data_IF_269841885830
#
_entry.id   IF_269841885830
#
_cell.length_a   1.000
_cell.length_b   1.000
_cell.length_c   1.000
_cell.angle_alpha   90.00
_cell.angle_beta   90.00
_cell.angle_gamma   90.00
#
_symmetry.space_group_name_H-M   'P 1'
#
loop_
_entity.id
_entity.type
_entity.pdbx_description
1 polymer ?
#
# COMPACT_ATOMS: atom_id res chain seq x y z
N UNK A 1 8.46 -19.24 3.85
CA UNK A 1 8.37 -17.76 4.64
C UNK A 1 8.55 -17.83 5.30
N UNK A 2 8.61 -17.98 6.50
CA UNK A 2 8.56 -18.75 7.61
C UNK A 2 9.05 -17.56 8.85
N UNK A 3 8.26 -17.29 10.07
CA UNK A 3 8.47 -16.83 11.24
C UNK A 3 9.27 -17.42 11.70
N UNK A 4 10.54 -16.80 12.88
CA UNK A 4 10.87 -17.74 13.92
C UNK A 4 10.08 -18.19 15.17
N UNK A 5 10.18 -18.76 15.17
CA UNK A 5 8.84 -19.45 16.54
C UNK A 5 9.61 -18.85 18.07
N UNK A 6 11.10 -18.85 17.89
CA UNK A 6 11.96 -18.13 18.87
C UNK A 6 11.64 -16.80 19.16
N UNK A 7 10.86 -15.78 18.50
CA UNK A 7 11.23 -14.37 18.77
C UNK A 7 9.56 -13.93 18.61
N UNK A 8 8.65 -15.32 18.75
CA UNK A 8 7.11 -15.01 18.70
C UNK A 8 7.11 -14.95 19.92
N UNK A 9 6.64 -14.29 20.46
CA UNK A 9 6.50 -13.64 22.60
C UNK A 9 5.40 -12.88 22.72
N UNK A 10 4.77 -12.65 21.77
CA UNK A 10 3.38 -11.82 22.14
C UNK A 10 1.95 -13.01 21.76
N UNK A 11 1.20 -13.19 22.72
CA UNK A 11 0.53 -13.97 22.86
C UNK A 11 -0.99 -12.95 23.03
N UNK A 12 -2.25 -13.78 22.70
CA UNK A 12 -3.66 -12.92 22.99
C UNK A 12 -3.31 -11.64 21.62
N UNK A 13 -3.02 -11.76 20.47
CA UNK A 13 -2.45 -11.01 19.61
C UNK A 13 -3.96 -10.31 19.22
N UNK A 14 -5.31 -11.23 18.63
CA UNK A 14 -6.35 -10.07 18.24
C UNK A 14 -6.65 -9.13 18.99
N UNK A 15 -6.88 -9.82 20.48
CA UNK A 15 -8.01 -8.80 21.63
C UNK A 15 -6.80 -7.25 21.93
N UNK A 16 -5.34 -7.70 22.10
CA UNK A 16 -4.39 -6.34 22.37
C UNK A 16 -4.63 -5.52 20.64
N UNK A 17 -4.60 -6.10 19.56
CA UNK A 17 -4.58 -5.20 18.57
C UNK A 17 -6.34 -4.32 18.77
N UNK A 18 -7.39 -5.03 19.02
CA UNK A 18 -8.25 -4.46 19.27
C UNK A 18 -7.99 -3.56 19.90
N UNK A 19 -7.65 -3.92 21.46
CA UNK A 19 -6.77 -3.01 22.30
C UNK A 19 -6.69 -1.43 21.75
N UNK A 20 -5.38 -1.93 21.17
CA UNK A 20 -4.30 -1.23 20.21
C UNK A 20 -4.97 -0.22 19.49
N UNK A 21 -5.73 -0.18 19.00
CA UNK A 21 -6.65 0.36 17.90
C UNK A 21 -6.80 1.09 18.17
N UNK A 22 -7.66 0.56 19.14
CA UNK A 22 -8.78 1.68 19.84
C UNK A 22 -8.46 3.05 20.57
N UNK A 23 -7.00 2.45 21.30
CA UNK A 23 -6.81 3.06 22.03
C UNK A 23 -5.25 4.62 21.54
N UNK A 24 -4.62 3.93 20.55
CA UNK A 24 -3.45 4.94 20.39
C UNK A 24 -4.03 5.33 18.93
N UNK A 25 -5.14 4.84 18.29
CA UNK A 25 -5.75 5.28 16.93
C UNK A 25 -6.90 5.82 17.08
N UNK A 26 -8.10 5.07 17.10
CA UNK A 26 -9.52 5.92 17.43
C UNK A 26 -10.04 6.69 18.43
N UNK A 27 -9.74 6.33 19.37
CA UNK A 27 -10.11 6.97 20.39
C UNK A 27 -9.20 8.80 20.71
N UNK A 28 -8.16 8.60 20.18
CA UNK A 28 -7.34 10.28 19.80
C UNK A 28 -7.93 10.89 18.98
N UNK A 29 -7.93 10.34 17.56
CA UNK A 29 -8.64 10.31 16.50
C UNK A 29 -9.56 11.14 16.64
N UNK A 30 -10.84 10.22 17.51
CA UNK A 30 -12.48 10.92 17.60
C UNK A 30 -12.02 12.58 18.41
N UNK A 31 -11.43 12.23 19.45
CA UNK A 31 -11.01 13.77 20.35
C UNK A 31 -10.60 15.04 19.53
N UNK A 32 -9.55 13.82 18.45
CA UNK A 32 -8.80 15.42 16.99
C UNK A 32 -10.06 15.86 16.28
N UNK A 33 -11.09 14.95 15.70
CA UNK A 33 -12.13 15.49 15.39
C UNK A 33 -13.50 16.20 15.72
N UNK A 34 -13.20 15.93 17.38
CA UNK A 34 -13.79 17.25 17.42
C UNK A 34 -12.99 18.46 17.78
N UNK A 35 -11.80 18.45 17.99
CA UNK A 35 -10.60 19.72 17.84
C UNK A 35 -10.94 19.56 16.33
N UNK A 36 -11.02 19.26 15.94
CA UNK A 36 -10.96 19.72 13.90
C UNK A 36 -12.30 20.70 13.53
N UNK A 37 -13.05 20.54 14.22
CA UNK A 37 -14.19 21.17 13.98
C UNK A 37 -14.23 22.29 14.20
N UNK A 38 -13.62 22.29 15.72
CA UNK A 38 -13.18 23.91 16.21
C UNK A 38 -12.59 25.23 15.67
N UNK A 39 -10.61 24.39 15.48
CA UNK A 39 -9.88 25.10 14.92
C UNK A 39 -9.76 24.82 13.25
N UNK A 40 -10.55 23.75 13.09
CA UNK A 40 -9.80 23.34 11.76
C UNK A 40 -8.21 23.10 10.99
N UNK A 41 -7.46 22.38 11.99
CA UNK A 41 -6.68 21.75 12.02
C UNK A 41 -7.19 20.18 11.63
N UNK A 42 -5.98 19.54 10.80
CA UNK A 42 -6.33 18.27 10.56
C UNK A 42 -6.60 16.97 11.90
N UNK A 43 -7.55 16.52 11.84
CA UNK A 43 -8.09 15.52 13.06
C UNK A 43 -6.65 14.23 12.57
N UNK A 44 -5.47 13.75 11.51
CA UNK A 44 -4.67 12.82 11.29
C UNK A 44 -3.81 12.67 12.33
N UNK A 45 -3.93 11.48 12.87
CA UNK A 45 -3.12 11.10 13.98
C UNK A 45 -1.64 10.39 12.91
N UNK A 46 -0.58 11.14 13.42
CA UNK A 46 0.84 10.27 12.20
C UNK A 46 0.63 8.41 12.67
N UNK A 47 0.70 7.63 12.03
CA UNK A 47 0.61 5.73 12.14
C UNK A 47 1.97 5.37 12.06
N UNK A 48 2.84 6.15 12.40
CA UNK A 48 4.25 6.12 12.73
C UNK A 48 4.66 4.80 13.46
N UNK A 49 4.39 5.14 14.88
CA UNK A 49 4.73 4.44 16.40
C UNK A 49 3.37 3.90 16.29
N UNK A 50 2.29 3.58 16.54
CA UNK A 50 1.33 2.91 16.16
C UNK A 50 1.22 1.85 15.20
N UNK A 51 1.61 2.21 13.81
CA UNK A 51 1.84 0.48 13.26
C UNK A 51 2.84 -0.19 13.38
N UNK A 52 4.14 0.27 14.56
CA UNK A 52 5.09 -0.36 14.58
C UNK A 52 4.63 -1.26 15.94
N UNK A 53 4.08 -0.77 17.19
CA UNK A 53 3.10 -1.72 17.52
C UNK A 53 2.19 -2.39 17.15
N UNK A 54 0.98 -2.26 15.97
CA UNK A 54 0.53 -2.84 15.31
C UNK A 54 1.35 -4.24 14.41
N UNK A 55 2.42 -4.08 13.89
CA UNK A 55 3.09 -5.08 13.42
C UNK A 55 4.06 -5.83 14.38
N UNK A 56 4.16 -5.52 15.72
CA UNK A 56 4.26 -6.40 16.64
C UNK A 56 3.61 -7.10 16.98
N UNK A 57 2.13 -6.58 16.94
CA UNK A 57 0.89 -7.50 17.65
C UNK A 57 0.75 -8.49 16.33
N UNK A 58 0.94 -7.78 15.10
CA UNK A 58 0.32 -9.20 13.86
C UNK A 58 1.06 -10.00 13.90
N UNK A 59 2.88 -9.80 14.11
CA UNK A 59 4.11 -10.86 13.99
C UNK A 59 4.06 -11.70 15.54
N UNK A 60 3.27 -11.21 16.38
CA UNK A 60 3.64 -12.05 17.54
C UNK A 60 5.20 -11.56 18.23
N UNK A 61 5.57 -10.13 17.76
CA UNK A 61 7.22 -10.40 18.09
C UNK A 61 7.66 -8.76 18.47
N UNK A 62 7.82 -9.04 19.76
CA UNK A 62 8.18 -7.51 20.15
C UNK A 62 9.67 -6.31 19.15
N UNK A 63 9.14 -5.12 19.39
CA UNK A 63 10.06 -4.09 19.06
C UNK A 63 11.50 -4.18 19.75
N UNK A 64 12.57 -3.83 19.03
CA UNK A 64 14.22 -3.83 19.47
C UNK A 64 14.41 -3.11 20.57
N UNK A 65 13.12 -1.59 20.55
CA UNK A 65 13.90 -1.10 21.61
C UNK A 65 14.37 0.06 21.19
N UNK A 66 15.13 0.47 20.06
CA UNK A 66 15.80 1.32 19.34
C UNK A 66 15.55 2.86 19.24
N UNK A 67 14.48 2.97 19.65
CA UNK A 67 14.16 4.47 19.48
C UNK A 67 14.01 5.17 17.88
N UNK A 68 13.80 4.25 17.13
CA UNK A 68 14.55 4.43 15.23
C UNK A 68 15.55 4.71 15.17
N UNK A 69 16.32 4.44 15.85
CA UNK A 69 18.13 3.87 15.82
C UNK A 69 18.35 3.02 14.80
N UNK A 70 17.88 1.94 15.32
CA UNK A 70 17.78 0.34 14.57
C UNK A 70 16.56 -0.41 13.99
N UNK A 71 16.67 -1.72 14.23
CA UNK A 71 15.03 -2.60 13.94
C UNK A 71 14.34 -2.17 14.37
N UNK A 72 12.92 -2.30 13.40
CA UNK A 72 11.93 -1.79 14.03
C UNK A 72 11.18 -3.42 14.88
N UNK A 73 11.54 -4.48 14.83
CA UNK A 73 11.46 -5.81 15.03
C UNK A 73 12.39 -6.12 15.44
N UNK A 74 12.54 -6.94 16.83
CA UNK A 74 13.73 -7.98 17.11
C UNK A 74 13.96 -8.70 16.05
N UNK A 75 13.66 -9.36 15.64
CA UNK A 75 13.75 -10.56 14.07
C UNK A 75 14.48 -9.29 12.98
N UNK A 76 14.93 -8.40 13.42
CA UNK A 76 15.27 -7.64 11.66
C UNK A 76 14.30 -7.15 10.96
N UNK A 77 12.99 -7.21 11.21
CA UNK A 77 11.99 -6.66 9.96
C UNK A 77 11.94 -5.58 10.28
N UNK A 78 11.84 -5.00 9.09
CA UNK A 78 11.78 -3.60 8.63
C UNK A 78 9.91 -3.23 8.83
N UNK A 79 9.53 -2.27 9.10
CA UNK A 79 8.46 -1.90 9.20
C UNK A 79 7.89 -0.48 8.31
N UNK A 80 7.24 -0.42 7.74
CA UNK A 80 6.58 0.56 6.76
C UNK A 80 5.19 1.09 7.02
N UNK A 81 4.83 2.05 7.32
CA UNK A 81 3.36 2.28 8.02
C UNK A 81 3.16 3.89 6.90
N UNK A 82 1.66 3.53 6.59
CA UNK A 82 1.12 4.70 5.61
C UNK A 82 -0.36 4.51 6.38
N UNK A 83 -0.76 6.21 5.42
CA UNK A 83 -2.01 6.35 6.26
C UNK A 83 -2.97 7.34 4.82
N UNK A 84 -3.89 6.89 4.37
CA UNK A 84 -4.80 7.74 3.60
C UNK A 84 -6.08 8.21 4.07
N UNK A 85 -6.26 7.70 5.74
CA UNK A 85 -6.87 8.31 6.17
C UNK A 85 -6.66 10.04 6.75
N UNK A 86 -7.62 10.81 6.91
CA UNK A 86 -7.51 12.55 7.07
C UNK A 86 -6.43 12.75 6.42
N UNK A 87 -6.19 12.26 5.12
CA UNK A 87 -5.39 13.30 3.88
C UNK A 87 -5.94 14.42 3.77
N UNK A 88 -5.09 15.59 3.59
CA UNK A 88 -5.80 17.00 3.12
C UNK A 88 -6.03 16.79 2.07
N UNK A 89 -7.43 17.41 1.57
CA UNK A 89 -8.54 17.35 0.62
C UNK A 89 -7.87 18.42 0.14
N UNK A 90 -8.37 19.11 -1.47
CA UNK A 90 -8.06 20.26 -2.00
C UNK A 90 -9.39 20.85 -3.15
N UNK A 91 -9.90 21.95 -2.56
CA UNK A 91 -10.99 22.69 -3.28
C UNK A 91 -10.62 22.62 -5.00
N UNK A 92 -11.40 22.31 -5.97
CA UNK A 92 -11.09 22.57 -7.10
C UNK A 92 -11.08 23.70 -7.64
N UNK A 93 -12.17 24.59 -6.99
CA UNK A 93 -12.36 26.31 -7.49
C UNK A 93 -11.25 27.33 -6.98
N UNK A 94 -10.57 26.79 -5.38
CA UNK A 94 -10.12 28.18 -5.04
C UNK A 94 -8.68 27.74 -4.44
N UNK A 95 -8.37 26.45 -4.69
CA UNK A 95 -7.15 25.15 -4.57
C UNK A 95 -6.69 25.03 -3.27
N UNK A 96 -7.42 26.30 -2.35
CA UNK A 96 -7.38 26.21 -0.40
C UNK A 96 -7.82 24.25 0.22
N UNK A 97 -7.04 24.08 0.90
CA UNK A 97 -7.04 22.70 1.83
C UNK A 97 -8.39 22.50 2.73
N UNK A 98 -8.82 21.35 2.13
CA UNK A 98 -10.20 21.23 2.63
C UNK A 98 -10.03 19.84 3.77
N UNK A 99 -10.36 19.88 4.67
CA UNK A 99 -10.78 18.97 5.60
C UNK A 99 -11.20 17.57 4.80
N UNK A 100 -10.62 16.37 5.14
CA UNK A 100 -11.34 14.80 5.06
C UNK A 100 -13.15 15.12 5.70
N UNK A 101 -13.20 15.55 6.60
CA UNK A 101 -14.61 15.41 6.80
C UNK A 101 -15.45 17.00 6.53
N UNK A 102 -15.09 17.58 5.82
CA UNK A 102 -15.96 19.06 5.18
C UNK A 102 -16.34 18.28 3.75
N UNK A 103 -17.64 18.64 3.49
CA UNK A 103 -18.12 18.73 2.06
C UNK A 103 -18.48 19.42 1.20
N UNK A 104 -18.23 20.81 2.13
CA UNK A 104 -18.05 22.30 1.46
C UNK A 104 -16.38 22.95 1.68
N UNK A 105 -16.02 23.62 0.81
CA UNK A 105 -14.93 24.21 0.93
C UNK A 105 -15.09 25.75 1.99
N UNK A 106 -14.67 25.68 3.16
CA UNK A 106 -14.95 26.72 4.33
C UNK A 106 -14.43 28.06 3.51
N UNK A 107 -13.42 28.46 2.90
CA UNK A 107 -13.37 29.64 1.83
C UNK A 107 -14.88 30.22 0.92
N UNK A 108 -14.74 29.08 0.12
CA UNK A 108 -15.07 29.70 -0.94
C UNK A 108 -16.84 29.01 -1.21
N UNK A 109 -17.21 27.89 -0.13
CA UNK A 109 -18.35 27.56 -0.17
C UNK A 109 -18.88 26.00 -1.24
N UNK A 110 -17.73 26.11 -2.15
CA UNK A 110 -17.60 25.04 -3.51
C UNK A 110 -17.59 23.38 -2.57
N UNK A 111 -18.55 22.43 -3.26
CA UNK A 111 -18.65 21.25 -3.00
C UNK A 111 -17.72 20.34 -3.83
N UNK A 112 -17.11 21.22 -5.08
CA UNK A 112 -16.26 20.49 -5.91
C UNK A 112 -15.08 20.23 -5.12
N UNK A 113 -14.52 19.56 -4.55
CA UNK A 113 -13.17 18.71 -3.75
C UNK A 113 -12.75 17.88 -4.29
N UNK A 114 -11.49 17.90 -4.49
CA UNK A 114 -10.60 17.42 -5.00
C UNK A 114 -10.18 16.57 -3.88
N UNK A 115 -10.46 14.81 -3.47
CA UNK A 115 -10.32 13.67 -2.59
C UNK A 115 -9.06 13.29 -2.86
N UNK A 116 -7.52 13.16 -2.03
CA UNK A 116 -6.66 12.88 -2.10
C UNK A 116 -6.61 11.35 -1.46
N UNK A 117 -5.87 10.59 -2.34
CA UNK A 117 -5.50 9.31 -2.19
C UNK A 117 -4.40 8.51 -2.34
N UNK A 118 -3.44 9.47 -1.86
CA UNK A 118 -1.81 9.41 -2.48
C UNK A 118 -0.52 9.37 -1.35
N UNK A 119 -0.99 8.41 -0.43
CA UNK A 119 0.00 8.40 0.58
C UNK A 119 0.81 7.32 -0.09
N UNK A 120 1.89 6.61 0.32
CA UNK A 120 3.02 5.79 -0.28
C UNK A 120 4.35 5.52 1.11
N UNK A 121 4.56 3.98 1.09
CA UNK A 121 5.81 3.96 2.30
C UNK A 121 6.67 4.41 1.25
N UNK A 122 7.84 4.74 2.10
CA UNK A 122 8.63 5.70 1.63
C UNK A 122 9.55 4.32 2.42
N UNK A 123 11.22 4.54 1.72
CA UNK A 123 12.17 3.42 1.28
C UNK A 123 13.48 4.89 0.89
N UNK A 124 13.94 4.92 2.39
CA UNK A 124 15.17 5.80 2.41
C UNK A 124 16.25 5.09 1.40
N UNK A 125 17.33 5.20 0.49
CA UNK A 125 18.22 4.71 0.04
C UNK A 125 19.44 5.44 -0.68
N UNK A 126 20.36 5.77 0.82
CA UNK A 126 21.55 6.78 0.43
C UNK A 126 22.81 6.09 0.78
N UNK A 127 23.26 5.19 0.73
CA UNK A 127 24.32 3.97 1.12
C UNK A 127 24.02 2.84 0.46
N UNK A 128 25.05 1.88 -0.15
CA UNK A 128 25.23 0.79 -0.62
C UNK A 128 24.66 0.11 0.88
N UNK A 129 25.18 0.68 2.29
CA UNK A 129 24.31 -0.72 3.57
C UNK A 129 23.03 -0.79 3.31
N UNK A 130 22.35 0.69 3.05
CA UNK A 130 21.18 1.02 3.43
C UNK A 130 20.29 0.16 1.89
N UNK A 131 21.12 0.00 1.02
CA UNK A 131 20.59 -0.60 -0.19
C UNK A 131 20.59 -2.47 0.51
N UNK A 132 21.40 -2.61 1.02
CA UNK A 132 21.70 -4.41 1.35
C UNK A 132 21.21 -4.30 2.53
N UNK A 133 20.87 -3.73 2.93
CA UNK A 133 19.69 -3.72 4.61
C UNK A 133 18.08 -4.17 4.15
N UNK A 134 18.13 -3.07 2.61
CA UNK A 134 16.52 -3.57 2.38
C UNK A 134 16.48 -5.04 1.37
N UNK A 135 17.68 -5.36 1.09
CA UNK A 135 17.65 -6.55 -0.18
C UNK A 135 18.05 -7.96 0.34
N UNK A 136 19.31 -8.02 1.13
CA UNK A 136 20.09 -8.80 1.72
C UNK A 136 19.96 -9.16 3.16
N UNK A 137 20.09 -8.39 3.88
CA UNK A 137 19.96 -8.17 5.57
C UNK A 137 18.92 -8.82 6.07
N UNK A 138 17.66 -7.90 6.12
CA UNK A 138 16.12 -8.20 6.27
C UNK A 138 15.73 -9.08 5.52
N UNK A 139 15.29 -10.23 6.41
CA UNK A 139 14.30 -11.31 5.61
C UNK A 139 13.05 -10.72 5.45
N UNK A 140 12.21 -9.85 6.30
CA UNK A 140 10.82 -9.25 5.89
C UNK A 140 10.80 -8.01 5.86
N UNK A 141 9.84 -7.22 4.90
CA UNK A 141 9.71 -6.26 5.02
C UNK A 141 7.88 -6.03 5.62
N UNK A 142 7.39 -5.49 6.17
CA UNK A 142 6.09 -5.17 6.85
C UNK A 142 5.20 -3.97 6.63
N UNK A 143 3.89 -4.01 5.72
CA UNK A 143 4.17 -3.06 5.13
C UNK A 143 2.44 -2.53 5.58
N UNK A 144 2.32 -1.74 6.54
CA UNK A 144 0.74 -1.62 7.05
C UNK A 144 0.17 -0.09 6.32
N UNK A 145 -1.04 -0.37 6.28
CA UNK A 145 -1.79 0.66 5.51
C UNK A 145 -3.16 1.04 6.40
N UNK A 146 -3.52 1.90 6.48
CA UNK A 146 -5.03 2.58 6.70
C UNK A 146 -5.56 3.37 5.64
N UNK A 147 -7.21 2.77 5.32
CA UNK A 147 -7.67 3.81 4.24
C UNK A 147 -9.20 3.67 4.41
N UNK A 148 -9.74 3.94 3.29
CA UNK A 148 -11.46 4.15 3.33
C UNK A 148 -11.49 2.81 2.07
N UNK A 149 -12.01 1.76 2.18
CA UNK A 149 -12.37 1.03 1.73
C UNK A 149 -13.46 1.23 0.72
N UNK A 150 -14.68 2.25 1.29
CA UNK A 150 -15.36 2.61 0.18
C UNK A 150 -14.90 3.75 -0.29
N UNK A 151 -13.55 4.66 -0.57
CA UNK A 151 -13.19 5.79 -0.88
C UNK A 151 -14.03 6.59 -2.23
N UNK A 152 -14.11 5.53 -2.90
CA UNK A 152 -15.29 5.71 -4.42
C UNK A 152 -16.15 6.15 -4.17
N UNK A 153 -17.14 5.67 -3.37
CA UNK A 153 -18.73 6.11 -2.97
C UNK A 153 -18.55 6.97 -2.07
N UNK A 154 -17.24 7.98 -1.57
CA UNK A 154 -17.37 9.07 -1.11
C UNK A 154 -17.93 8.55 0.42
N UNK A 155 -17.38 7.35 1.28
CA UNK A 155 -17.64 6.92 2.57
C UNK A 155 -16.37 7.22 3.32
N UNK A 156 -16.62 7.98 3.93
CA UNK A 156 -15.23 8.62 4.86
C UNK A 156 -15.72 8.01 6.41
N UNK A 157 -16.49 7.12 7.00
CA UNK A 157 -16.93 7.07 7.82
C UNK A 157 -16.29 5.35 8.19
N UNK A 158 -15.96 4.98 6.91
CA UNK A 158 -15.71 3.09 7.57
C UNK A 158 -14.08 3.56 7.34
N UNK A 159 -13.23 3.12 8.24
CA UNK A 159 -11.83 2.56 7.82
C UNK A 159 -11.42 1.39 8.29
N UNK A 160 -10.02 1.17 7.29
CA UNK A 160 -9.64 -0.12 7.08
C UNK A 160 -8.38 -0.06 7.08
N UNK A 161 -8.01 -0.56 8.13
CA UNK A 161 -6.31 -1.18 8.46
C UNK A 161 -5.84 -2.71 7.74
N UNK A 162 -4.70 -2.71 6.79
CA UNK A 162 -4.50 -4.05 6.48
C UNK A 162 -3.08 -4.20 6.95
N UNK A 163 -2.37 -5.52 6.95
CA UNK A 163 -1.10 -5.68 6.28
C UNK A 163 -0.17 -6.74 5.99
N UNK A 164 0.76 -6.47 4.84
CA UNK A 164 1.37 -7.48 3.69
C UNK A 164 2.92 -7.64 4.64
N UNK A 165 3.53 -8.66 4.36
CA UNK A 165 4.36 -9.42 3.76
C UNK A 165 5.53 -9.65 2.94
N UNK A 166 6.35 -8.67 2.95
CA UNK A 166 7.12 -9.19 1.39
C UNK A 166 8.22 -10.05 2.02
N UNK A 167 9.03 -11.16 1.31
CA UNK A 167 10.43 -11.54 2.04
C UNK A 167 11.30 -12.06 1.31
N UNK A 168 12.68 -11.34 1.45
CA UNK A 168 13.50 -10.94 0.63
C UNK A 168 14.22 -11.94 0.06
N UNK A 169 14.55 -12.92 0.83
CA UNK A 169 15.45 -14.23 1.05
C UNK A 169 14.49 -15.28 -0.17
N UNK A 170 13.17 -14.84 -0.51
CA UNK A 170 12.30 -15.33 -1.01
C UNK A 170 11.77 -15.17 -2.68
N UNK A 171 12.43 -15.97 -4.06
CA UNK A 171 11.90 -15.88 -5.27
C UNK A 171 10.78 -15.13 -5.42
N UNK A 172 10.00 -15.54 -5.18
CA UNK A 172 8.40 -15.24 -5.13
C UNK A 172 8.54 -13.62 -5.32
N UNK A 173 9.02 -12.85 -4.38
CA UNK A 173 9.62 -11.34 -4.09
C UNK A 173 10.38 -10.94 -4.43
N UNK A 174 11.26 -11.57 -5.52
CA UNK A 174 12.59 -10.93 -5.74
C UNK A 174 12.44 -9.65 -6.76
N UNK A 175 11.12 -9.10 -7.39
CA UNK A 175 10.67 -7.54 -7.98
C UNK A 175 11.00 -6.13 -6.75
N UNK A 176 10.67 -6.78 -5.50
CA UNK A 176 11.29 -5.70 -3.85
C UNK A 176 12.45 -5.61 -4.34
N UNK A 177 13.83 -6.34 -3.88
CA UNK A 177 15.26 -5.89 -3.94
C UNK A 177 15.58 -5.04 -5.84
N UNK A 178 14.57 -5.68 -6.59
CA UNK A 178 15.01 -5.04 -7.99
C UNK A 178 14.24 -3.76 -7.84
N UNK A 179 13.10 -3.28 -7.64
CA UNK A 179 12.77 -1.83 -7.30
C UNK A 179 13.86 -0.92 -6.55
N UNK A 180 14.25 -1.69 -5.50
CA UNK A 180 15.10 -0.84 -4.27
C UNK A 180 16.43 -0.84 -5.17
N UNK A 181 17.23 -1.70 -5.90
CA UNK A 181 18.17 -1.54 -6.88
C UNK A 181 18.24 -0.69 -7.97
N UNK A 182 17.62 -0.81 -8.42
CA UNK A 182 16.86 0.35 -9.53
C UNK A 182 16.59 2.00 -9.12
N UNK A 183 15.74 2.34 -8.03
CA UNK A 183 15.52 3.04 -7.76
C UNK A 183 17.37 4.12 -6.93
N UNK A 184 17.88 3.18 -6.06
CA UNK A 184 19.61 3.76 -5.92
C UNK A 184 20.18 3.38 -7.26
N UNK A 185 20.77 2.90 -8.14
CA UNK A 185 21.36 3.10 -9.27
C UNK A 185 20.65 3.95 -10.21
N UNK A 186 19.49 4.35 -10.22
CA UNK A 186 18.89 5.37 -11.49
C UNK A 186 18.49 6.76 -11.08
N UNK A 187 18.20 6.45 -9.62
CA UNK A 187 17.72 8.24 -9.23
C UNK A 187 19.02 8.27 -7.63
N UNK A 188 19.02 7.60 -6.77
CA UNK A 188 20.25 7.99 -5.80
C UNK A 188 21.79 8.12 -6.46
N UNK A 189 22.29 7.77 -6.84
CA UNK A 189 23.93 7.64 -7.70
C UNK A 189 23.74 8.52 -9.01
N UNK A 190 22.41 8.92 -9.91
CA UNK A 190 22.53 9.98 -11.27
C UNK A 190 22.46 11.29 -10.15
N UNK A 191 21.42 11.29 -9.28
CA UNK A 191 22.06 12.24 -8.60
C UNK A 191 23.03 12.87 -7.94
N UNK A 192 23.90 11.83 -7.53
CA UNK A 192 24.68 12.46 -6.82
C UNK A 192 25.63 12.97 -7.71
N UNK A 193 25.86 11.91 -9.27
CA UNK A 193 26.83 12.67 -9.63
C UNK A 193 26.78 14.13 -10.39
N UNK A 194 25.00 14.41 -10.57
CA UNK A 194 24.79 16.02 -11.07
C UNK A 194 24.91 16.49 -10.14
N UNK A 195 24.71 16.26 -8.91
CA UNK A 195 25.43 17.32 -7.71
C UNK A 195 25.11 16.65 -6.54
N UNK A 196 26.49 17.03 -5.93
CA UNK A 196 27.26 15.84 -4.87
C UNK A 196 26.12 16.50 -3.63
N UNK A 197 25.89 17.57 -3.48
CA UNK A 197 24.82 17.69 -2.35
C UNK A 197 22.93 17.52 -2.38
N UNK A 198 23.03 17.25 -3.34
CA UNK A 198 21.47 16.93 -3.81
C UNK A 198 21.55 15.49 -2.78
N UNK A 199 19.87 15.09 -2.21
CA UNK A 199 19.68 14.20 -1.92
C UNK A 199 18.51 13.50 -2.53
N UNK A 200 18.11 12.81 -3.51
CA UNK A 200 16.71 12.30 -3.93
C UNK A 200 15.82 12.28 -3.10
N UNK A 201 14.52 12.59 -3.38
CA UNK A 201 13.38 12.14 -2.29
C UNK A 201 13.37 10.86 -2.36
N UNK A 202 12.72 10.21 -1.22
CA UNK A 202 13.25 8.48 -1.03
C UNK A 202 12.25 8.15 -1.99
N UNK A 203 12.68 6.59 -2.46
CA UNK A 203 11.61 5.84 -2.98
C UNK A 203 10.30 5.98 -2.40
N UNK A 204 9.21 6.19 -3.27
CA UNK A 204 7.87 5.79 -2.92
C UNK A 204 7.32 4.69 -3.12
N UNK A 205 7.12 3.77 -2.70
CA UNK A 205 6.10 2.49 -3.18
C UNK A 205 4.91 2.80 -2.68
N UNK A 206 4.37 2.67 -3.51
CA UNK A 206 2.44 2.96 -3.69
C UNK A 206 2.01 2.07 -3.64
N UNK A 207 0.63 1.75 -2.79
CA UNK A 207 0.02 1.26 -2.14
C UNK A 207 -1.32 0.57 -3.52
N UNK A 208 -1.15 -0.58 -3.53
CA UNK A 208 -1.93 -1.25 -4.78
C UNK A 208 -1.23 -0.44 -6.12
N UNK A 209 -0.70 -0.03 -6.24
CA UNK A 209 0.01 -0.51 -7.96
C UNK A 209 0.55 -1.41 -8.72
N UNK A 210 0.68 -1.31 -9.75
CA UNK A 210 1.68 -2.14 -10.61
C UNK A 210 2.58 -3.46 -9.96
N UNK A 211 3.64 -1.79 -9.21
CA UNK A 211 5.11 -2.24 -8.68
C UNK A 211 4.94 -3.08 -7.50
N UNK A 212 3.12 -2.57 -6.81
CA UNK A 212 3.19 -3.66 -5.59
C UNK A 212 2.58 -4.84 -5.29
N UNK A 213 1.67 -5.47 -7.02
CA UNK A 213 1.70 -6.88 -7.12
C UNK A 213 2.63 -7.29 -7.50
N UNK A 214 3.44 -6.71 -8.40
CA UNK A 214 4.73 -7.78 -8.65
C UNK A 214 5.27 -8.17 -8.15
N UNK A 215 5.37 -7.07 -6.75
CA UNK A 215 6.45 -7.88 -4.91
C UNK A 215 5.77 -8.88 -5.01
N UNK A 216 4.68 -9.49 -5.09
CA UNK A 216 3.58 -10.64 -4.48
C UNK A 216 4.09 -10.39 -2.86
N UNK A 217 2.99 -8.97 -3.06
CA UNK A 217 3.18 -8.72 -1.27
C UNK A 217 1.80 -10.67 -0.73
N UNK A 218 2.05 -10.59 0.55
CA UNK A 218 1.00 -11.47 1.28
C UNK A 218 0.19 -11.16 2.37
N UNK A 219 -1.20 -10.92 2.07
CA UNK A 219 -2.03 -9.97 3.05
C UNK A 219 -1.82 -10.82 4.36
N UNK A 220 -1.73 -10.48 5.20
CA UNK A 220 -1.70 -10.78 6.80
C UNK A 220 -2.68 -10.58 7.94
N UNK A 221 -3.12 -9.43 7.31
CA UNK A 221 -3.79 -8.98 8.45
C UNK A 221 -4.90 -7.95 7.89
N UNK A 222 -5.97 -7.62 8.05
CA UNK A 222 -7.38 -7.20 7.67
C UNK A 222 -8.35 -6.74 8.82
N UNK A 223 -8.39 -5.59 9.06
CA UNK A 223 -9.68 -4.98 10.21
C UNK A 223 -10.21 -3.69 9.60
N UNK A 224 -11.35 -4.20 9.65
CA UNK A 224 -12.73 -2.92 9.22
C UNK A 224 -13.07 -2.60 10.85
N UNK A 225 -13.16 -1.20 10.76
CA UNK A 225 -13.87 -0.11 11.32
C UNK A 225 -15.01 0.77 11.21
N UNK A 226 -16.06 0.04 11.37
CA UNK A 226 -17.12 1.34 11.15
C UNK A 226 -17.89 2.14 11.93
N UNK A 227 -18.66 3.24 11.77
CA UNK A 227 -19.04 3.99 12.80
C UNK A 227 -17.39 4.69 13.19
N UNK A 228 -16.31 4.76 12.14
CA UNK A 228 -15.53 5.63 13.01
C UNK A 228 -15.28 6.98 13.26
N UNK A 229 -15.98 7.54 13.24
CA UNK A 229 -16.04 8.78 13.33
C UNK A 229 -16.97 9.06 14.42
N UNK A 230 -17.70 8.41 15.33
CA UNK A 230 -18.76 8.37 16.33
C UNK A 230 -18.48 7.75 17.13
N UNK A 231 -18.66 5.84 17.32
CA UNK A 231 -18.46 5.24 18.25
C UNK A 231 -18.18 3.97 17.19
N UNK A 232 -16.76 3.96 17.13
CA UNK A 232 -15.86 2.99 16.71
C UNK A 232 -16.14 1.79 16.70
N UNK A 233 -16.42 0.40 15.83
CA UNK A 233 -16.68 -0.65 15.83
C UNK A 233 -15.43 -1.65 15.39
N UNK A 234 -14.88 -2.26 15.82
CA UNK A 234 -13.46 -3.25 15.11
C UNK A 234 -13.98 -4.45 14.94
N UNK A 235 -13.44 -4.79 13.53
CA UNK A 235 -14.30 -6.15 12.78
C UNK A 235 -12.74 -7.13 12.04
N UNK A 236 -11.76 -7.68 13.06
CA UNK A 236 -10.54 -7.87 12.29
C UNK A 236 -11.23 -9.29 11.72
N UNK A 237 -11.56 -8.80 10.09
CA UNK A 237 -11.91 -9.71 8.48
C UNK A 237 -10.96 -10.76 7.93
N UNK A 238 -9.53 -10.66 8.69
CA UNK A 238 -8.44 -10.90 8.17
C UNK A 238 -7.02 -11.53 8.91
N UNK A 239 -6.92 -12.23 9.45
CA UNK A 239 -5.60 -12.89 10.17
C UNK A 239 -5.17 -13.61 9.95
N UNK A 240 -3.90 -13.56 9.32
CA UNK A 240 -2.82 -15.21 9.65
C UNK A 240 -1.96 -15.25 10.86
N UNK A 241 -2.12 -16.15 11.67
CA UNK A 241 -1.26 -16.43 12.92
C UNK A 241 0.18 -16.36 12.82
N UNK A 242 0.76 -15.71 13.83
CA UNK A 242 2.54 -15.76 13.88
C UNK A 242 2.96 -16.85 13.17
N UNK A 243 2.95 -17.91 14.07
CA UNK A 243 3.40 -19.32 13.26
C UNK A 243 3.14 -19.88 12.16
N UNK A 244 2.80 -19.43 11.26
CA UNK A 244 1.83 -20.07 10.02
C UNK A 244 3.21 -19.71 9.10
N UNK A 245 3.94 -20.51 8.39
CA UNK A 245 4.01 -20.33 7.19
C UNK A 245 3.53 -19.95 6.03
N UNK A 246 4.35 -18.56 5.09
CA UNK A 246 3.32 -18.29 4.60
C UNK A 246 3.84 -18.40 2.66
N UNK A 247 4.42 -19.84 3.05
CA UNK A 247 4.99 -20.47 1.53
C UNK A 247 3.60 -20.77 0.61
N UNK A 248 2.98 -21.04 1.29
CA UNK A 248 1.56 -21.92 0.48
C UNK A 248 0.44 -20.60 0.70
N UNK A 249 0.66 -19.54 0.73
CA UNK A 249 -0.24 -18.34 1.31
C UNK A 249 -0.37 -17.76 -0.38
N UNK A 250 -1.34 -17.48 -0.57
CA UNK A 250 -1.67 -16.70 -2.12
C UNK A 250 -1.37 -15.13 -1.77
N UNK A 251 -0.67 -14.53 -2.71
CA UNK A 251 -0.42 -13.36 -2.94
C UNK A 251 -1.69 -12.46 -3.35
N UNK A 252 -1.55 -11.03 -2.62
CA UNK A 252 -2.63 -10.30 -3.15
C UNK A 252 -3.06 -10.02 -4.28
N UNK A 253 -4.21 -10.60 -4.82
CA UNK A 253 -5.05 -10.74 -6.26
C UNK A 253 -4.67 -9.78 -7.40
N UNK A 254 -4.14 -9.31 -8.73
CA UNK A 254 -4.02 -8.04 -9.02
C UNK A 254 -5.61 -7.30 -9.62
N UNK A 255 -5.62 -6.37 -9.91
CA UNK A 255 -7.20 -5.71 -10.59
C UNK A 255 -6.34 -5.61 -11.64
N UNK A 256 -7.05 -6.55 -13.04
CA UNK A 256 -6.83 -5.98 -14.22
C UNK A 256 -7.08 -4.61 -14.42
N UNK A 257 -8.10 -3.90 -13.80
CA UNK A 257 -8.36 -2.45 -13.83
C UNK A 257 -6.56 -1.42 -14.28
N UNK A 258 -5.90 -2.12 -13.31
CA UNK A 258 -4.04 -0.86 -13.34
C UNK A 258 -3.47 -1.41 -14.50
N UNK A 259 -3.96 -2.44 -15.43
CA UNK A 259 -2.94 -3.20 -16.54
C UNK A 259 -3.30 -1.87 -17.72
N UNK A 260 -2.72 -1.43 -18.56
CA UNK A 260 -2.93 -0.52 -19.81
C UNK A 260 -3.00 -1.78 -20.84
N UNK A 261 -3.76 -1.83 -22.03
CA UNK A 261 -4.44 -2.17 -23.02
C UNK A 261 -2.97 -3.33 -23.23
N UNK A 262 -1.94 -2.76 -23.62
CA UNK A 262 -0.72 -4.14 -23.86
C UNK A 262 -0.43 -5.26 -22.82
N UNK A 263 -0.14 -4.63 -22.13
CA UNK A 263 0.08 -5.75 -20.55
C UNK A 263 -1.34 -6.49 -20.30
N UNK A 264 -2.29 -6.05 -20.27
CA UNK A 264 -3.94 -6.81 -20.10
C UNK A 264 -3.25 -8.02 -21.65
N UNK A 265 -3.48 -7.46 -22.55
CA UNK A 265 -3.60 -8.42 -23.85
C UNK A 265 -2.24 -9.42 -23.83
N UNK A 266 -0.92 -8.85 -22.96
CA UNK A 266 0.48 -9.77 -23.27
C UNK A 266 -0.36 -10.82 -22.09
N UNK A 267 -0.77 -10.83 -20.45
CA UNK A 267 -1.44 -11.22 -19.50
C UNK A 267 -2.01 -12.62 -20.28
N UNK A 268 -3.19 -12.14 -21.11
CA UNK A 268 -4.17 -13.42 -21.52
C UNK A 268 -3.61 -14.13 -22.56
N UNK A 269 -2.91 -13.57 -23.63
CA UNK A 269 -2.06 -14.06 -24.50
C UNK A 269 -0.94 -15.21 -23.75
N UNK A 270 -0.40 -14.96 -23.01
CA UNK A 270 0.95 -15.48 -22.78
C UNK A 270 1.00 -16.58 -21.77
N UNK A 271 -0.71 -16.51 -20.91
CA UNK A 271 -1.12 -17.90 -20.37
C UNK A 271 -1.83 -18.83 -21.19
N UNK A 272 -1.90 -20.06 -20.34
CA UNK A 272 -2.83 -21.27 -20.80
C UNK A 272 -4.30 -20.67 -20.72
N UNK A 273 -4.89 -21.17 -21.62
CA UNK A 273 -6.79 -20.52 -21.41
C UNK A 273 -7.39 -21.36 -20.21
N UNK A 274 -6.42 -22.08 -19.58
CA UNK A 274 -7.21 -22.82 -18.70
C UNK A 274 -6.87 -21.88 -17.35
N UNK A 275 -5.45 -21.59 -16.99
CA UNK A 275 -5.59 -20.88 -16.13
C UNK A 275 -6.22 -19.30 -15.82
N UNK A 276 -6.23 -18.80 -17.20
CA UNK A 276 -7.03 -17.71 -17.24
C UNK A 276 -8.60 -17.85 -17.03
N UNK A 277 -9.30 -18.66 -17.56
CA UNK A 277 -10.55 -19.59 -17.62
C UNK A 277 -11.05 -19.77 -16.24
N UNK A 278 -10.49 -20.01 -14.82
CA UNK A 278 -10.28 -20.43 -13.82
C UNK A 278 -10.55 -18.82 -13.01
N UNK A 279 -10.05 -17.87 -13.58
CA UNK A 279 -10.32 -16.36 -13.24
C UNK A 279 -11.40 -15.50 -13.85
N UNK A 280 -11.70 -16.43 -14.66
CA UNK A 280 -12.92 -15.30 -15.58
C UNK A 280 -14.08 -15.31 -14.65
N UNK A 281 -15.02 -14.12 -14.54
CA UNK A 281 -16.11 -13.92 -13.99
C UNK A 281 -17.47 -15.45 -14.70
N UNK A 282 -18.13 -16.05 -13.64
CA UNK A 282 -19.26 -16.61 -14.47
C UNK A 282 -19.95 -16.21 -15.81
N UNK A 283 -20.22 -16.99 -17.41
CA UNK A 283 -20.54 -16.30 -18.36
C UNK A 283 -19.64 -16.01 -19.17
N UNK A 284 -18.12 -15.72 -18.82
CA UNK A 284 -17.72 -15.48 -20.17
C UNK A 284 -16.21 -16.79 -19.74
N UNK A 285 -15.43 -17.22 -21.24
CA UNK A 285 -14.24 -17.95 -21.44
C UNK A 285 -13.08 -17.22 -22.07
N UNK A 286 -12.07 -17.86 -22.44
CA UNK A 286 -10.57 -17.61 -22.67
C UNK A 286 -11.32 -17.18 -24.44
N UNK A 287 -12.03 -17.75 -25.02
CA UNK A 287 -12.08 -17.79 -26.58
C UNK A 287 -13.01 -16.24 -26.91
N UNK A 288 -14.06 -16.11 -25.71
CA UNK A 288 -14.38 -15.01 -26.07
C UNK A 288 -13.90 -13.99 -25.57
N UNK A 289 -12.58 -13.62 -24.61
CA UNK A 289 -12.01 -12.65 -24.37
C UNK A 289 -11.09 -12.51 -25.80
N UNK A 290 -10.34 -13.67 -26.13
CA UNK A 290 -9.78 -13.29 -27.58
C UNK A 290 -10.20 -12.88 -28.88
N UNK A 291 -11.88 -12.97 -28.59
CA UNK A 291 -12.80 -12.24 -29.62
C UNK A 291 -13.25 -10.87 -29.15
N UNK A 292 -13.22 -10.40 -27.81
CA UNK A 292 -12.94 -9.54 -27.71
C UNK A 292 -12.06 -8.27 -27.86
N UNK A 293 -10.85 -8.87 -27.72
CA UNK A 293 -9.49 -8.45 -27.78
C UNK A 293 -9.09 -8.29 -29.42
N UNK A 294 -9.72 -8.87 -30.49
CA UNK A 294 -9.64 -8.76 -31.99
C UNK A 294 -10.18 -7.66 -32.32
N UNK A 295 -11.47 -7.33 -31.57
CA UNK A 295 -12.47 -5.86 -32.18
C UNK A 295 -11.70 -4.90 -32.08
N UNK A 296 -11.30 -4.98 -31.03
CA UNK A 296 -10.30 -3.51 -31.19
C UNK A 296 -10.77 -2.21 -30.47
N UNK A 297 -11.85 -2.16 -30.35
CA UNK A 297 -12.61 -1.31 -29.25
C UNK A 297 -12.77 -0.63 -27.74
N UNK A 298 -12.29 0.29 -27.66
CA UNK A 298 -12.04 0.94 -26.21
C UNK A 298 -13.17 0.33 -25.36
N UNK A 299 -14.73 0.10 -26.15
CA UNK A 299 -15.61 -0.58 -24.97
C UNK A 299 -15.04 -2.16 -24.63
N UNK A 300 -14.48 -2.59 -25.52
CA UNK A 300 -14.10 -4.21 -25.35
C UNK A 300 -13.43 -4.49 -24.49
N UNK A 301 -12.06 -3.47 -24.02
CA UNK A 301 -11.09 -3.56 -23.11
C UNK A 301 -11.96 -3.26 -21.32
N UNK A 302 -13.11 -2.47 -21.94
CA UNK A 302 -13.62 -2.36 -20.45
C UNK A 302 -14.55 -3.81 -20.03
N UNK A 303 -15.26 -4.63 -20.76
CA UNK A 303 -15.48 -6.12 -20.89
C UNK A 303 -14.65 -6.57 -20.27
N UNK A 304 -13.48 -6.56 -21.08
CA UNK A 304 -12.12 -7.48 -20.80
C UNK A 304 -11.82 -7.72 -18.96
N UNK A 305 -11.77 -6.67 -19.14
CA UNK A 305 -11.54 -6.17 -17.38
C UNK A 305 -12.75 -6.32 -16.64
N UNK A 306 -14.31 -6.27 -17.13
CA UNK A 306 -14.92 -6.84 -16.21
C UNK A 306 -15.34 -8.44 -15.94
N UNK A 307 -14.53 -9.18 -16.76
CA UNK A 307 -14.60 -10.71 -17.34
C UNK A 307 -13.80 -11.01 -16.33
N UNK A 308 -12.59 -10.60 -16.68
CA UNK A 308 -11.28 -11.16 -16.14
C UNK A 308 -10.92 -9.93 -14.80
N UNK A 309 -11.32 -9.68 -13.99
CA UNK A 309 -11.66 -8.11 -12.95
C UNK A 309 -9.92 -8.36 -12.05
N UNK A 310 -9.74 -10.09 -12.02
CA UNK A 310 -8.48 -9.92 -11.04
C UNK A 310 -7.30 -11.07 -11.83
N UNK A 311 -6.13 -11.08 -11.53
CA UNK A 311 -5.00 -11.80 -11.93
C UNK A 311 -4.43 -12.48 -10.73
N UNK A 312 -4.07 -13.49 -10.56
CA UNK A 312 -3.01 -14.34 -9.80
C UNK A 312 -1.75 -13.94 -9.25
N UNK A 313 -1.15 -14.63 -8.79
CA UNK A 313 0.60 -14.67 -8.91
C UNK A 313 1.28 -15.55 -10.11
N UNK A 314 0.29 -16.65 -10.65
CA UNK A 314 0.85 -17.30 -11.65
C UNK A 314 0.65 -16.92 -12.68
N UNK A 315 -0.42 -16.13 -13.40
CA UNK A 315 -1.17 -15.31 -14.31
C UNK A 315 -0.46 -13.93 -14.65
N UNK A 316 0.04 -13.67 -13.39
CA UNK A 316 1.08 -12.34 -13.61
C UNK A 316 2.88 -12.15 -13.67
N UNK A 317 3.16 -13.22 -13.99
CA UNK A 317 4.49 -13.96 -13.76
C UNK A 317 5.08 -13.09 -15.27
N UNK A 318 4.51 -13.30 -16.25
CA UNK A 318 4.79 -12.81 -17.75
C UNK A 318 4.98 -10.92 -17.83
N UNK A 319 4.30 -10.30 -16.65
CA UNK A 319 4.65 -9.06 -16.76
C UNK A 319 6.50 -8.63 -15.66
N UNK A 320 6.91 -7.53 -16.68
CA UNK A 320 7.63 -7.03 -15.76
C UNK A 320 7.61 -5.68 -15.60
N UNK A 321 8.47 -4.85 -14.65
CA UNK A 321 8.41 -4.10 -13.74
C UNK A 321 8.71 -2.79 -14.88
N UNK A 322 7.49 -1.83 -14.54
CA UNK A 322 7.77 -1.03 -15.24
C UNK A 322 8.61 0.24 -14.83
N UNK A 323 9.29 1.13 -15.85
CA UNK A 323 10.67 2.14 -15.83
C UNK A 323 9.73 3.36 -14.92
N UNK A 324 9.72 3.59 -13.54
CA UNK A 324 9.39 4.42 -12.90
C UNK A 324 10.45 5.39 -12.29
N UNK A 325 11.76 4.91 -12.18
CA UNK A 325 12.81 5.61 -12.09
C UNK A 325 13.21 6.22 -13.05
N UNK A 326 12.65 7.56 -13.22
CA UNK A 326 13.05 8.60 -14.24
C UNK A 326 13.39 9.78 -13.60
N UNK A 327 14.58 10.43 -14.18
CA UNK A 327 14.83 12.00 -13.45
C UNK A 327 13.78 12.49 -14.33
N UNK A 328 13.06 13.27 -13.02
CA UNK A 328 12.13 14.44 -13.38
C UNK A 328 13.17 15.93 -13.46
N UNK A 329 13.15 16.95 -14.21
CA UNK A 329 13.74 18.40 -14.22
C UNK A 329 12.53 19.31 -14.30
N UNK A 330 12.39 19.84 -13.12
CA UNK A 330 11.33 20.64 -12.48
C UNK A 330 11.76 21.78 -13.63
N UNK A 331 10.47 21.60 -14.42
CA UNK A 331 10.09 22.86 -15.03
C UNK A 331 10.09 24.49 -14.76
N UNK A 332 9.63 24.38 -13.22
CA UNK A 332 9.49 25.87 -12.64
C UNK A 332 10.15 25.52 -11.14
N UNK A 333 10.46 26.56 -10.70
CA UNK A 333 10.66 26.77 -9.46
C UNK A 333 9.56 26.80 -8.20
N UNK A 334 9.25 25.87 -7.60
CA UNK A 334 8.50 25.89 -6.55
C UNK A 334 8.54 26.97 -5.19
N UNK A 335 7.49 28.01 -5.27
CA UNK A 335 7.16 28.92 -4.92
C UNK A 335 6.81 28.83 -3.27
N UNK A 336 7.34 28.78 -2.49
CA UNK A 336 6.68 28.78 -1.18
C UNK A 336 6.03 30.18 -0.63
N UNK A 337 4.51 29.92 -0.62
CA UNK A 337 3.28 30.59 -0.25
C UNK A 337 3.09 31.03 1.38
#
# INVERSE_FOLDING_TARGET
>A
MKPNPKLITIDDNKAKISILLKELVLDPRLKALGWSNVTKQTPNMKVGYPGQHLASLITGIEGSRTGARGDDLRDGTEVKSCSRVDQLDTCKACKEKVLRVEKVCSVCGSEDIRRMDDSKWLFSIRSEDELALLTKTVDRIFLTIADYPRFSSGNYDTIRFQAFEIWNSDPRHKHFASLMTNYYLKMFLEHKKLSANKTPAPKNFWPYSYQFFLCNPVKVFECVVTDANTKPIIDITHYIEPHVDRSDIASEMMPTSILNPEELYSVILSNSPDDINTQLIEGFDYDGLVTLMNSGQSKDIREIKKALPYIDESTRTCLSLRDTDKISVAKTPYLRR
#
